data_IF_013095424599
#
_entry.id   IF_013095424599
#
_cell.length_a   1.000
_cell.length_b   1.000
_cell.length_c   1.000
_cell.angle_alpha   90.00
_cell.angle_beta   90.00
_cell.angle_gamma   90.00
#
_symmetry.space_group_name_H-M   'P 1'
#
loop_
_entity.id
_entity.type
_entity.pdbx_description
1 polymer ?
#
# COMPACT_ATOMS: atom_id res chain seq x y z
N UNK A 1 0.78 6.70 7.71
CA UNK A 1 -0.66 7.11 6.57
C UNK A 1 0.17 7.16 5.31
N UNK A 2 -0.58 6.73 4.13
CA UNK A 2 0.03 7.33 2.88
C UNK A 2 -1.01 7.89 2.10
N UNK A 3 -0.70 8.70 0.66
CA UNK A 3 -1.60 9.32 0.61
C UNK A 3 -1.53 8.72 -0.97
N UNK A 4 -2.75 8.14 -1.42
CA UNK A 4 -3.33 7.68 -2.82
C UNK A 4 -3.20 8.69 -3.89
N UNK A 5 -2.47 8.55 -4.87
CA UNK A 5 -1.86 9.33 -6.19
C UNK A 5 -3.17 9.92 -6.19
N UNK A 6 -3.46 11.35 -7.10
CA UNK A 6 -4.89 12.07 -6.97
C UNK A 6 -5.25 11.18 -8.56
N UNK A 7 -4.71 10.37 -9.70
CA UNK A 7 -4.94 10.06 -10.56
C UNK A 7 -5.85 9.10 -10.17
N UNK A 8 -5.68 8.11 -9.12
CA UNK A 8 -6.14 7.13 -8.52
C UNK A 8 -7.65 7.85 -7.66
N UNK A 9 -7.84 8.99 -7.54
CA UNK A 9 -8.61 9.45 -6.28
C UNK A 9 -9.92 8.70 -6.97
N UNK A 10 -10.47 8.70 -8.29
CA UNK A 10 -11.72 8.76 -9.10
C UNK A 10 -11.99 7.52 -9.12
N UNK A 11 -11.24 6.60 -8.65
CA UNK A 11 -11.38 5.34 -8.08
C UNK A 11 -12.02 4.94 -6.63
N UNK A 12 -12.19 5.98 -6.08
CA UNK A 12 -12.04 5.91 -4.21
C UNK A 12 -13.31 6.27 -4.35
N UNK A 13 -14.13 5.72 -3.11
CA UNK A 13 -15.28 6.35 -3.23
C UNK A 13 -15.25 8.43 -2.24
N UNK A 14 -16.79 8.92 -2.43
CA UNK A 14 -15.94 10.31 -1.84
C UNK A 14 -16.26 10.47 -0.45
N UNK A 15 -16.54 9.59 0.23
CA UNK A 15 -16.83 9.50 1.78
C UNK A 15 -15.64 8.57 2.57
N UNK A 16 -15.48 8.89 3.78
CA UNK A 16 -14.62 8.25 4.26
C UNK A 16 -15.14 6.46 4.60
N UNK A 17 -14.10 5.94 4.47
CA UNK A 17 -14.52 4.28 4.32
C UNK A 17 -13.19 3.14 4.67
N UNK A 18 -13.76 2.33 5.06
CA UNK A 18 -12.80 0.59 5.14
C UNK A 18 -12.48 0.29 3.95
N UNK A 19 -11.11 0.53 4.07
CA UNK A 19 -10.40 -0.59 2.91
C UNK A 19 -10.16 -2.23 3.58
N UNK A 20 -10.61 -3.06 2.58
CA UNK A 20 -9.73 -4.20 2.80
C UNK A 20 -8.33 -4.21 2.11
N UNK A 21 -7.40 -4.60 2.29
CA UNK A 21 -5.71 -5.17 1.56
C UNK A 21 -5.49 -6.64 2.13
N UNK A 22 -5.90 -7.12 0.82
CA UNK A 22 -5.21 -8.58 0.59
C UNK A 22 -3.92 -8.68 0.65
N UNK A 23 -2.98 -9.41 1.03
CA UNK A 23 -1.22 -9.81 0.92
C UNK A 23 -1.68 -10.84 -0.71
N UNK A 24 -0.58 -10.56 -1.05
CA UNK A 24 -0.56 -11.64 -2.36
C UNK A 24 0.71 -12.83 -1.77
N UNK A 25 0.13 -13.95 -1.64
CA UNK A 25 1.82 -14.48 -1.58
C UNK A 25 0.94 -15.58 -0.69
N UNK A 26 2.25 -16.71 0.04
CA UNK A 26 2.13 -17.30 1.32
C UNK A 26 1.36 -17.40 2.61
N UNK A 27 1.40 -16.14 3.06
CA UNK A 27 0.53 -15.48 4.35
C UNK A 27 -0.45 -15.26 3.91
N UNK A 28 -2.29 -15.21 4.02
CA UNK A 28 -3.08 -15.07 3.61
C UNK A 28 -3.18 -14.46 4.59
N UNK A 29 -2.65 -13.11 4.69
CA UNK A 29 -3.23 -11.84 5.61
C UNK A 29 -4.18 -10.98 5.22
N UNK A 30 -5.50 -10.38 5.86
CA UNK A 30 -6.13 -8.85 5.42
C UNK A 30 -6.43 -8.03 6.44
N UNK A 31 -5.74 -6.65 6.20
CA UNK A 31 -6.05 -5.38 7.04
C UNK A 31 -6.53 -4.49 6.50
N UNK A 32 -7.66 -4.18 7.79
CA UNK A 32 -8.70 -3.05 7.58
C UNK A 32 -7.67 -1.82 7.61
N UNK A 33 -7.45 -0.92 6.46
CA UNK A 33 -7.33 0.77 6.60
C UNK A 33 -8.52 1.54 6.29
N UNK A 34 -8.08 2.90 7.43
CA UNK A 34 -9.05 3.75 7.21
C UNK A 34 -9.03 4.43 5.94
N UNK A 35 -9.79 4.64 4.82
CA UNK A 35 -9.50 5.87 4.02
C UNK A 35 -9.84 7.06 4.30
N UNK A 36 -9.25 7.94 4.68
CA UNK A 36 -9.66 9.29 4.86
C UNK A 36 -9.96 9.97 3.11
N UNK A 37 -10.88 10.77 3.06
CA UNK A 37 -11.35 11.66 1.81
C UNK A 37 -11.41 12.64 2.39
N UNK A 38 -10.45 13.32 1.38
CA UNK A 38 -10.70 15.31 1.30
C UNK A 38 -10.48 15.85 0.09
N UNK A 39 -11.41 16.71 0.21
CA UNK A 39 -11.66 17.27 -1.73
C UNK A 39 -10.36 17.60 -2.51
N UNK A 40 -9.46 17.25 -1.69
CA UNK A 40 -8.01 17.35 -2.94
C UNK A 40 -7.55 15.83 -2.80
N UNK A 41 -7.35 15.36 -1.75
CA UNK A 41 -6.72 14.05 -1.24
C UNK A 41 -7.75 12.71 -0.65
N UNK A 42 -6.80 11.54 -1.16
CA UNK A 42 -7.42 10.53 -0.82
C UNK A 42 -6.07 9.99 0.34
N UNK A 43 -6.42 9.26 1.68
CA UNK A 43 -5.17 9.10 2.52
C UNK A 43 -5.46 7.50 3.19
N UNK A 44 -4.96 6.73 3.12
CA UNK A 44 -5.05 5.63 3.98
C UNK A 44 -4.19 5.76 5.27
N UNK A 45 -4.46 5.81 6.30
CA UNK A 45 -4.61 6.45 7.54
C UNK A 45 -4.40 4.63 9.01
N UNK A 46 -5.33 4.92 10.04
CA UNK A 46 -5.44 4.20 10.57
C UNK A 46 -5.80 2.81 10.48
N UNK A 47 -5.18 1.92 10.32
CA UNK A 47 -4.63 0.15 10.15
C UNK A 47 -2.96 -0.25 9.33
N UNK A 48 -3.20 1.48 8.43
CA UNK A 48 -1.45 1.36 7.76
C UNK A 48 -0.67 1.16 8.27
N UNK A 49 -0.32 1.62 9.46
CA UNK A 49 0.78 1.31 10.23
C UNK A 49 1.04 -0.29 11.29
N UNK A 50 -0.09 -0.77 11.05
CA UNK A 50 -0.27 -2.21 11.44
C UNK A 50 0.08 -2.66 10.13
N UNK A 51 -0.57 -2.69 9.38
CA UNK A 51 -0.10 -3.47 8.10
C UNK A 51 1.10 -3.20 7.17
N UNK A 52 1.94 -2.31 7.87
CA UNK A 52 3.12 -1.90 7.18
C UNK A 52 4.51 -2.74 8.13
N UNK A 53 3.83 -2.99 9.55
CA UNK A 53 4.38 -3.95 10.42
C UNK A 53 4.56 -5.29 10.14
N UNK A 54 3.03 -5.97 9.88
CA UNK A 54 2.90 -7.43 9.58
C UNK A 54 3.07 -7.81 8.36
N UNK A 55 3.43 -7.31 7.50
CA UNK A 55 3.57 -6.91 5.84
C UNK A 55 5.00 -6.20 5.69
N UNK A 56 6.15 -6.74 5.94
CA UNK A 56 7.24 -6.57 5.94
C UNK A 56 7.60 -5.74 4.75
N UNK A 57 7.41 -4.70 4.07
CA UNK A 57 8.17 -3.78 3.55
C UNK A 57 9.13 -2.96 3.56
N UNK A 58 10.38 -3.10 3.05
CA UNK A 58 11.72 -2.59 3.41
C UNK A 58 11.93 -1.18 1.96
N UNK A 59 12.44 -0.34 2.74
CA UNK A 59 13.01 0.59 1.71
C UNK A 59 13.38 0.11 0.67
N UNK A 60 13.05 0.56 -0.76
CA UNK A 60 13.34 0.15 -1.84
C UNK A 60 12.14 -0.44 -2.72
N UNK A 61 11.48 -1.58 -1.72
CA UNK A 61 10.52 -2.21 -2.47
C UNK A 61 9.89 -1.25 -3.28
N UNK A 62 9.18 -1.87 -4.29
CA UNK A 62 8.23 -0.96 -5.50
C UNK A 62 6.65 -2.18 -4.65
N UNK A 63 5.67 -1.45 -4.30
CA UNK A 63 4.60 -1.83 -3.54
C UNK A 63 3.28 -1.54 -4.88
N UNK A 64 2.70 -2.89 -5.21
CA UNK A 64 1.65 -2.13 -5.74
C UNK A 64 0.39 -2.63 -5.36
N UNK A 65 -0.33 -1.69 -5.31
CA UNK A 65 -1.73 -1.68 -4.71
C UNK A 65 -2.60 -1.98 -5.82
N UNK A 66 -3.71 -2.20 -6.21
CA UNK A 66 -4.41 -3.17 -7.15
C UNK A 66 -6.15 -3.08 -6.49
N UNK A 67 -7.23 -2.17 -7.24
CA UNK A 67 -8.20 -2.11 -6.66
C UNK A 67 -8.84 -3.57 -7.37
N UNK A 68 -9.62 -4.22 -6.55
CA UNK A 68 -10.28 -5.57 -7.31
C UNK A 68 -11.77 -5.19 -7.27
N UNK A 69 -12.29 -4.65 -6.15
CA UNK A 69 -13.48 -4.52 -6.31
C UNK A 69 -13.89 -2.95 -5.00
N UNK A 70 -14.55 -2.33 -5.37
CA UNK A 70 -15.32 -1.51 -4.54
C UNK A 70 -14.62 -1.60 -3.14
N UNK A 71 -13.51 -0.39 -2.37
CA UNK A 71 -12.94 -0.62 -1.39
C UNK A 71 -12.28 -1.71 -0.87
N UNK A 72 -11.78 -2.57 -2.03
CA UNK A 72 -11.06 -3.90 -1.77
C UNK A 72 -9.68 -3.87 -2.84
N UNK A 73 -8.51 -4.35 -1.93
CA UNK A 73 -7.46 -4.08 -2.44
C UNK A 73 -6.32 -5.13 -2.54
N UNK A 74 -5.60 -5.78 -3.50
CA UNK A 74 -4.43 -6.74 -3.12
C UNK A 74 -3.26 -5.81 -3.19
N UNK A 75 -2.40 -5.66 -2.73
CA UNK A 75 -0.96 -5.96 -2.40
C UNK A 75 0.09 -6.76 -3.03
N UNK A 76 0.62 -6.25 -3.66
CA UNK A 76 2.43 -7.35 -4.25
C UNK A 76 2.92 -6.52 -3.92
N UNK A 77 4.45 -7.17 -3.40
CA UNK A 77 5.84 -6.72 -3.28
C UNK A 77 6.62 -7.09 -4.79
N UNK A 78 7.44 -5.69 -5.08
CA UNK A 78 7.80 -6.38 -6.49
C UNK A 78 9.54 -5.41 -6.17
N UNK A 79 10.44 -6.34 -5.65
CA UNK A 79 11.98 -6.16 -5.46
C UNK A 79 12.32 -5.40 -7.02
N UNK A 80 13.25 -4.39 -6.83
CA UNK A 80 13.96 -3.78 -7.68
C UNK A 80 15.50 -4.99 -7.30
N UNK A 81 15.91 -5.61 -8.08
CA UNK A 81 17.51 -6.16 -7.80
C UNK A 81 18.43 -5.14 -7.47
N UNK A 82 18.46 -5.67 -6.31
CA UNK A 82 19.80 -4.87 -5.52
C UNK A 82 20.63 -4.11 -6.26
N UNK A 83 20.88 -3.06 -6.60
CA UNK A 83 22.41 -2.29 -7.19
C UNK A 83 23.30 -2.93 -6.48
N UNK A 84 23.92 -3.62 -7.01
CA UNK A 84 25.04 -3.83 -6.35
C UNK A 84 25.95 -3.28 -5.36
N UNK A 85 26.13 -2.70 -4.24
CA UNK A 85 26.79 -1.95 -3.40
C UNK A 85 28.11 -2.58 -3.96
N UNK A 86 28.54 -1.95 -4.56
CA UNK A 86 30.10 -1.69 -5.05
C UNK A 86 30.70 -1.33 -3.92
N UNK A 87 31.11 -2.33 -2.75
CA UNK A 87 32.20 -2.13 -2.02
C UNK A 87 33.76 -1.67 -2.56
N UNK A 88 34.21 -0.15 -2.77
CA UNK A 88 35.55 0.26 -3.00
C UNK A 88 36.15 -0.47 -1.64
N UNK A 89 37.09 -0.95 -2.10
CA UNK A 89 38.38 -1.78 -1.39
C UNK A 89 39.13 -0.79 -1.36
N UNK A 90 39.45 0.39 -0.50
CA UNK A 90 40.86 1.27 0.27
C UNK A 90 42.00 -0.10 0.38
#
# INVERSE_FOLDING_TARGET
MITIPNLFKKHIPNEQTMFTIHSKGSGCGSWEVWCLVREAQATFSRGWSKFAREYPIEIGDKCTLQLIKPNECVLTISNKAKEEEITVID
#
